data_IF_279601779759
#
_entry.id   IF_279601779759
#
_cell.length_a   1.000
_cell.length_b   1.000
_cell.length_c   1.000
_cell.angle_alpha   90.00
_cell.angle_beta   90.00
_cell.angle_gamma   90.00
#
_symmetry.space_group_name_H-M   'P 1'
#
loop_
_entity.id
_entity.type
_entity.pdbx_description
1 polymer ?
#
# COMPACT_ATOMS: atom_id res chain seq x y z
N UNK A 1 -29.08 -16.68 -17.37
CA UNK A 1 -29.26 -15.42 -16.37
C UNK A 1 -28.17 -15.65 -15.52
N UNK A 2 -26.93 -15.73 -15.69
CA UNK A 2 -25.29 -15.15 -14.49
C UNK A 2 -25.94 -14.21 -14.25
N UNK A 3 -25.91 -14.38 -12.67
CA UNK A 3 -25.89 -13.52 -11.65
C UNK A 3 -23.74 -13.31 -11.85
N UNK A 4 -23.47 -11.76 -12.20
CA UNK A 4 -21.87 -11.83 -12.07
C UNK A 4 -21.48 -12.09 -10.83
N UNK A 5 -20.05 -12.35 -10.88
CA UNK A 5 -19.50 -12.08 -9.80
C UNK A 5 -19.87 -12.02 -8.60
N UNK A 6 -20.30 -10.84 -8.24
CA UNK A 6 -20.79 -10.35 -7.13
C UNK A 6 -22.06 -10.88 -6.64
N UNK A 7 -22.95 -11.83 -7.22
CA UNK A 7 -24.48 -12.14 -7.16
C UNK A 7 -25.33 -11.34 -6.19
N UNK A 8 -24.96 -10.40 -6.28
CA UNK A 8 -26.31 -9.45 -5.55
C UNK A 8 -25.75 -8.64 -3.79
N UNK A 9 -24.00 -9.49 -3.58
CA UNK A 9 -23.58 -9.16 -2.62
C UNK A 9 -22.91 -7.81 -2.68
N UNK A 10 -23.18 -6.92 -1.45
CA UNK A 10 -22.64 -5.91 -1.11
C UNK A 10 -21.07 -5.53 -0.60
N UNK A 11 -20.29 -5.74 -2.13
CA UNK A 11 -18.61 -5.33 -1.57
C UNK A 11 -18.69 -4.36 -0.77
N UNK A 12 -18.19 -4.54 0.34
CA UNK A 12 -17.32 -3.62 0.90
C UNK A 12 -15.69 -3.01 0.32
N UNK A 13 -15.82 -1.78 -0.05
CA UNK A 13 -14.42 -1.61 -0.52
C UNK A 13 -13.37 -2.58 -0.56
N UNK A 14 -13.14 -3.02 -1.17
CA UNK A 14 -11.64 -3.48 -1.54
C UNK A 14 -10.29 -2.53 -1.46
N UNK A 15 -9.15 -2.74 -0.66
CA UNK A 15 -8.20 -1.52 -0.86
C UNK A 15 -7.86 -1.66 -2.75
N UNK A 16 -7.63 -0.57 -3.46
CA UNK A 16 -7.18 -0.64 -4.58
C UNK A 16 -5.72 -0.57 -4.91
N UNK A 17 -4.54 -1.01 -5.58
CA UNK A 17 -3.42 -0.79 -5.42
C UNK A 17 -3.56 0.13 -6.35
N UNK A 18 -2.93 1.36 -6.25
CA UNK A 18 -2.89 2.49 -7.12
C UNK A 18 -1.14 2.77 -7.97
N UNK A 19 -0.45 2.25 -6.84
CA UNK A 19 0.92 2.11 -7.70
C UNK A 19 1.92 1.17 -6.79
N UNK A 20 2.67 0.35 -6.98
CA UNK A 20 3.60 -0.76 -6.58
C UNK A 20 5.23 -1.20 -7.40
N UNK A 21 5.96 -0.27 -6.08
CA UNK A 21 7.13 -0.27 -6.93
C UNK A 21 8.12 -1.13 -6.15
N UNK A 22 9.19 -1.12 -6.65
CA UNK A 22 10.46 -1.29 -5.32
C UNK A 22 11.23 -0.03 -4.85
N UNK A 23 11.63 -0.12 -3.10
CA UNK A 23 12.06 0.90 -3.07
C UNK A 23 13.66 1.13 -2.73
N UNK A 24 14.07 0.00 -3.15
CA UNK A 24 15.78 -0.53 -2.66
C UNK A 24 15.53 -1.81 -1.99
N UNK A 25 17.14 -1.72 -1.57
CA UNK A 25 17.24 -3.33 -0.91
C UNK A 25 17.67 -2.79 0.69
N UNK A 26 17.27 -3.58 1.27
CA UNK A 26 17.78 -3.94 3.27
C UNK A 26 19.50 -4.31 2.91
N UNK A 27 20.37 -2.54 3.60
CA UNK A 27 21.66 -3.57 3.39
C UNK A 27 21.82 -4.25 4.83
N UNK A 28 23.23 -4.80 4.56
CA UNK A 28 23.67 -6.09 5.33
C UNK A 28 23.66 -6.23 6.59
N UNK A 29 23.70 -4.77 7.37
CA UNK A 29 23.20 -4.65 8.65
C UNK A 29 21.72 -4.55 8.91
N UNK A 30 21.06 -5.23 8.22
CA UNK A 30 19.55 -5.25 8.47
C UNK A 30 18.68 -4.20 8.46
N UNK A 31 19.60 -2.43 8.59
CA UNK A 31 18.85 -1.27 7.71
C UNK A 31 18.57 -1.17 6.46
N UNK A 32 17.33 0.32 6.85
CA UNK A 32 16.89 0.12 5.27
C UNK A 32 16.12 1.73 5.40
N UNK A 33 16.61 3.14 4.90
CA UNK A 33 16.34 4.18 5.18
C UNK A 33 16.53 4.69 3.76
N UNK A 34 15.03 5.14 3.72
CA UNK A 34 14.49 6.43 1.91
C UNK A 34 13.51 7.00 2.26
N UNK A 35 13.73 7.97 1.18
CA UNK A 35 12.79 9.19 0.83
C UNK A 35 12.18 8.77 0.09
N UNK A 36 10.61 8.83 -0.18
CA UNK A 36 10.12 8.24 -1.70
C UNK A 36 8.88 9.20 -2.01
N UNK A 37 9.67 9.77 -3.18
CA UNK A 37 8.49 11.03 -3.64
C UNK A 37 7.29 9.91 -4.01
N UNK A 38 5.68 10.54 -3.51
CA UNK A 38 4.15 10.23 -3.78
C UNK A 38 3.99 11.66 -4.95
N UNK A 39 3.62 10.70 -6.12
CA UNK A 39 2.79 11.69 -7.32
C UNK A 39 1.31 11.02 -6.83
N UNK A 40 0.55 11.93 -5.54
CA UNK A 40 -0.81 11.85 -5.78
C UNK A 40 -1.78 12.74 -7.15
N UNK A 41 -2.86 11.89 -6.99
CA UNK A 41 -3.35 12.65 -7.99
C UNK A 41 -4.21 13.59 -7.01
N UNK A 42 -4.36 14.92 -7.67
CA UNK A 42 -5.26 15.64 -7.19
C UNK A 42 -6.98 15.51 -6.81
N UNK A 43 -6.96 15.13 -7.80
CA UNK A 43 -8.77 14.19 -8.47
C UNK A 43 -8.39 13.14 -6.63
N UNK A 44 -7.48 12.36 -6.00
CA UNK A 44 -7.96 11.69 -4.84
C UNK A 44 -8.28 12.10 -3.57
N UNK A 45 -8.96 11.75 -2.81
CA UNK A 45 -9.45 12.00 -1.39
C UNK A 45 -8.37 11.13 -0.63
N UNK A 46 -7.16 11.99 -0.47
CA UNK A 46 -6.32 11.35 0.32
C UNK A 46 -6.56 10.88 1.58
N UNK A 47 -7.52 11.51 2.65
CA UNK A 47 -7.73 10.55 3.63
C UNK A 47 -8.20 9.33 3.56
N UNK A 48 -8.73 8.76 2.11
CA UNK A 48 -8.47 7.31 2.29
C UNK A 48 -7.84 6.63 1.28
N UNK A 49 -6.36 7.39 1.70
CA UNK A 49 -5.21 6.71 0.95
C UNK A 49 -4.34 6.32 2.25
N UNK A 50 -3.81 5.10 1.55
CA UNK A 50 -2.52 4.61 2.70
C UNK A 50 -1.64 4.43 1.37
N UNK A 51 -0.17 4.13 2.70
CA UNK A 51 1.06 3.74 2.01
C UNK A 51 0.83 2.95 2.55
N UNK A 52 1.62 1.36 1.92
CA UNK A 52 1.54 0.12 2.29
C UNK A 52 3.25 -0.24 2.16
N UNK A 53 3.98 -0.66 3.23
CA UNK A 53 5.43 -0.85 2.89
C UNK A 53 5.95 -2.00 3.35
N UNK A 54 6.54 -3.16 2.44
CA UNK A 54 6.53 -4.47 2.63
C UNK A 54 8.07 -4.90 2.93
N UNK A 55 8.80 -5.32 3.46
CA UNK A 55 9.43 -5.85 3.92
C UNK A 55 9.57 -7.46 3.05
N UNK A 56 10.42 -7.98 1.90
CA UNK A 56 10.07 -8.97 1.00
C UNK A 56 11.58 -9.96 0.61
N UNK A 57 11.50 -10.94 0.87
CA UNK A 57 12.84 -11.77 0.59
C UNK A 57 12.68 -12.02 -0.72
N UNK A 58 14.06 -12.37 -1.17
CA UNK A 58 14.16 -11.80 -3.14
C UNK A 58 13.56 -12.73 -3.68
N UNK A 59 14.41 -14.24 -3.39
CA UNK A 59 13.76 -15.66 -3.68
C UNK A 59 12.65 -15.95 -3.48
N UNK A 60 12.16 -16.26 -2.30
CA UNK A 60 11.15 -16.54 -1.45
C UNK A 60 9.51 -15.93 -2.16
N UNK A 61 10.07 -14.91 -2.20
CA UNK A 61 8.72 -13.94 -2.14
C UNK A 61 8.04 -13.61 -1.10
N UNK A 62 8.70 -14.19 0.46
CA UNK A 62 7.80 -14.08 1.25
C UNK A 62 8.10 -12.58 1.98
N UNK A 63 6.62 -11.92 2.68
CA UNK A 63 6.83 -10.61 3.16
C UNK A 63 7.30 -11.03 4.48
N UNK A 64 8.46 -10.72 4.78
CA UNK A 64 8.96 -10.69 6.67
C UNK A 64 8.92 -9.59 7.22
N UNK A 65 8.19 -8.67 6.99
CA UNK A 65 7.46 -7.55 7.39
C UNK A 65 6.86 -6.52 6.93
N UNK A 66 5.87 -5.58 7.60
CA UNK A 66 4.83 -5.05 6.95
C UNK A 66 4.47 -3.67 7.61
N UNK A 67 4.07 -2.70 7.04
CA UNK A 67 3.81 -1.22 7.66
C UNK A 67 2.80 -0.36 6.89
N UNK A 68 1.40 -0.02 7.28
CA UNK A 68 0.99 1.11 6.31
C UNK A 68 0.39 2.55 7.32
N UNK A 69 1.06 3.40 6.60
CA UNK A 69 0.63 4.68 7.19
C UNK A 69 -0.61 5.42 6.06
N UNK A 70 -1.00 6.02 7.35
CA UNK A 70 -2.13 7.07 6.63
C UNK A 70 -1.77 7.90 5.76
N UNK A 71 -2.01 8.86 4.71
CA UNK A 71 -2.15 9.89 4.10
C UNK A 71 -1.92 10.91 4.01
N UNK A 72 -3.95 10.60 4.81
CA UNK A 72 -3.99 12.28 5.16
C UNK A 72 -3.63 12.86 6.33
N UNK A 73 -4.05 14.22 6.73
CA UNK A 73 -3.20 14.82 7.42
C UNK A 73 -3.31 14.06 9.00
N UNK A 74 -2.11 14.25 9.43
CA UNK A 74 -2.62 13.53 11.27
C UNK A 74 -3.53 14.74 11.76
N UNK A 75 -4.66 14.22 12.19
CA UNK A 75 -5.15 14.90 13.45
C UNK A 75 -4.59 16.11 14.22
N UNK A 76 -4.17 17.39 14.24
CA UNK A 76 -3.22 17.77 15.26
C UNK A 76 -4.13 18.01 16.19
N UNK A 77 -3.66 17.11 17.52
CA UNK A 77 -5.02 17.64 18.73
C UNK A 77 -3.62 18.53 19.65
#
# INVERSE_FOLDING_TARGET
MGRGENSGRLLRHAAVVRALRPLGAVAADGTFSATAPLNLSAAWKTNNLKAVVLVQETGSRHIVGVAALPLGSPTQN
#
